data_IF_138374510454
#
_entry.id   IF_138374510454
#
_cell.length_a   1.000
_cell.length_b   1.000
_cell.length_c   1.000
_cell.angle_alpha   90.00
_cell.angle_beta   90.00
_cell.angle_gamma   90.00
#
_symmetry.space_group_name_H-M   'P 1'
#
loop_
_entity.id
_entity.type
_entity.pdbx_description
1 polymer ?
#
# COMPACT_ATOMS: atom_id res chain seq x y z
N UNK A 1 -5.88 -17.24 3.03
CA UNK A 1 -4.63 -16.49 3.60
C UNK A 1 -3.61 -17.61 3.38
N UNK A 2 -2.66 -16.66 2.90
CA UNK A 2 -1.43 -17.27 2.52
C UNK A 2 -0.50 -16.17 2.71
N UNK A 3 0.43 -16.52 4.16
CA UNK A 3 1.53 -15.88 4.66
C UNK A 3 2.47 -16.12 3.76
N UNK A 4 3.19 -14.82 2.49
CA UNK A 4 3.65 -15.42 1.61
C UNK A 4 5.42 -16.08 2.35
N UNK A 5 5.95 -16.76 1.16
CA UNK A 5 7.35 -17.56 1.58
C UNK A 5 8.23 -16.48 2.25
N UNK A 6 8.02 -15.47 1.94
CA UNK A 6 8.97 -14.21 2.66
C UNK A 6 8.57 -14.26 4.02
N UNK A 7 7.21 -14.07 4.66
CA UNK A 7 6.99 -14.10 6.17
C UNK A 7 7.44 -15.31 6.43
N UNK A 8 7.28 -16.63 5.92
CA UNK A 8 7.81 -18.00 7.05
C UNK A 8 9.09 -17.89 7.08
N UNK A 9 9.91 -16.96 6.59
CA UNK A 9 11.46 -17.04 6.29
C UNK A 9 11.85 -15.82 7.38
N UNK A 10 11.74 -14.78 7.29
CA UNK A 10 11.34 -13.86 8.35
C UNK A 10 11.21 -14.02 9.81
N UNK A 11 9.74 -14.97 9.58
CA UNK A 11 9.46 -15.21 11.02
C UNK A 11 10.04 -16.25 11.87
N UNK A 12 10.96 -17.17 10.79
CA UNK A 12 11.75 -17.66 11.79
C UNK A 12 13.11 -17.47 11.68
N UNK A 13 13.77 -16.77 11.04
CA UNK A 13 14.55 -15.81 11.31
C UNK A 13 14.52 -14.59 12.70
N UNK A 14 13.66 -14.30 12.45
CA UNK A 14 12.81 -13.48 14.11
C UNK A 14 12.43 -14.70 15.42
N UNK A 15 12.16 -15.29 15.39
CA UNK A 15 11.75 -16.87 16.44
C UNK A 15 13.36 -17.08 17.13
N UNK A 16 14.27 -16.80 16.04
CA UNK A 16 16.27 -17.29 16.09
C UNK A 16 16.57 -16.68 17.47
N UNK A 17 15.89 -15.53 16.52
CA UNK A 17 16.28 -14.27 17.86
C UNK A 17 15.86 -13.87 18.70
N UNK A 18 14.42 -14.23 18.83
CA UNK A 18 13.69 -14.11 20.46
C UNK A 18 14.45 -15.04 21.08
N UNK A 19 14.51 -16.44 20.71
CA UNK A 19 15.36 -17.66 21.62
C UNK A 19 16.29 -17.47 22.27
N UNK A 20 17.39 -16.42 21.47
CA UNK A 20 18.84 -16.17 21.89
C UNK A 20 19.48 -15.20 23.00
N UNK A 21 18.19 -14.49 24.02
CA UNK A 21 18.35 -14.26 24.84
C UNK A 21 19.36 -12.73 25.07
N UNK A 22 19.03 -11.79 23.79
CA UNK A 22 20.06 -10.70 23.81
C UNK A 22 18.88 -9.79 24.07
N UNK A 23 19.50 -8.71 24.78
CA UNK A 23 19.25 -7.02 25.51
C UNK A 23 18.25 -6.78 24.31
N UNK A 24 17.10 -5.98 25.08
CA UNK A 24 15.89 -5.46 23.98
C UNK A 24 16.50 -4.29 22.98
N UNK A 25 17.26 -3.89 22.97
CA UNK A 25 17.93 -2.98 22.05
C UNK A 25 18.73 -3.29 20.82
N UNK A 26 19.21 -4.83 21.22
CA UNK A 26 19.81 -5.60 20.18
C UNK A 26 18.19 -6.10 19.06
N UNK A 27 17.44 -6.38 19.73
CA UNK A 27 16.11 -7.07 18.88
C UNK A 27 15.43 -6.02 18.12
N UNK A 28 15.76 -4.80 18.72
CA UNK A 28 15.09 -4.10 17.67
C UNK A 28 15.70 -3.48 16.79
N UNK A 29 17.43 -3.40 16.83
CA UNK A 29 17.93 -2.78 15.86
C UNK A 29 18.01 -4.06 14.75
N UNK A 30 18.46 -5.32 15.33
CA UNK A 30 18.92 -6.14 14.19
C UNK A 30 17.69 -7.11 13.55
N UNK A 31 15.94 -7.16 14.70
CA UNK A 31 15.01 -7.78 13.85
C UNK A 31 14.50 -6.37 13.27
N UNK A 32 13.40 -5.42 14.15
CA UNK A 32 12.53 -4.67 14.13
C UNK A 32 12.62 -3.80 12.40
N UNK A 33 14.12 -3.34 13.42
CA UNK A 33 14.54 -2.51 11.69
C UNK A 33 14.67 -2.93 10.75
N UNK A 34 15.33 -4.21 10.45
CA UNK A 34 15.32 -4.53 9.26
C UNK A 34 13.74 -4.95 8.53
N UNK A 35 12.80 -5.12 9.46
CA UNK A 35 11.54 -5.42 9.25
C UNK A 35 11.19 -3.86 8.96
N UNK A 36 11.16 -2.96 9.31
CA UNK A 36 10.10 -1.86 9.11
C UNK A 36 11.19 -1.21 8.19
N UNK A 37 12.70 -1.23 7.69
CA UNK A 37 13.37 -0.90 6.45
C UNK A 37 12.44 -1.44 5.38
N UNK A 38 12.50 -2.59 5.43
CA UNK A 38 12.14 -3.51 4.31
C UNK A 38 10.17 -3.08 3.80
N UNK A 39 9.92 -3.04 4.68
CA UNK A 39 8.54 -2.28 4.27
C UNK A 39 8.83 -1.23 4.07
N UNK A 40 9.13 -0.24 4.43
CA UNK A 40 9.22 1.47 3.86
C UNK A 40 9.93 1.16 2.86
N UNK A 41 11.09 0.17 1.87
CA UNK A 41 11.56 0.70 0.80
C UNK A 41 10.19 -0.20 -0.44
N UNK A 42 9.60 -0.82 0.39
CA UNK A 42 8.22 -1.56 -0.60
C UNK A 42 7.07 -0.48 -1.13
N UNK A 43 6.87 0.35 0.47
CA UNK A 43 5.95 1.28 0.04
C UNK A 43 6.54 2.68 -0.56
N UNK A 44 7.76 2.83 -0.65
CA UNK A 44 8.42 3.76 -1.63
C UNK A 44 8.54 3.17 -3.02
N UNK A 45 8.34 2.31 -3.38
CA UNK A 45 8.97 1.20 -4.31
C UNK A 45 7.35 1.68 -5.02
N UNK A 46 6.18 1.23 -4.41
CA UNK A 46 4.90 1.39 -4.86
C UNK A 46 4.06 2.57 -4.64
N UNK A 47 4.71 3.59 -3.95
CA UNK A 47 4.55 5.11 -4.40
C UNK A 47 5.21 5.50 -5.69
N UNK A 48 6.17 5.26 -6.14
CA UNK A 48 6.73 5.91 -6.75
C UNK A 48 6.21 5.17 -8.10
N UNK A 49 6.10 3.69 -8.70
CA UNK A 49 4.97 3.10 -9.52
C UNK A 49 4.15 3.59 -9.69
N UNK A 50 2.86 3.82 -8.95
CA UNK A 50 1.62 4.22 -8.95
C UNK A 50 1.57 5.67 -9.34
N UNK A 51 2.23 6.73 -8.99
CA UNK A 51 2.47 8.10 -9.46
C UNK A 51 2.82 8.23 -10.85
N UNK A 52 3.81 7.84 -11.50
CA UNK A 52 3.77 7.29 -12.92
C UNK A 52 2.88 7.49 -13.47
N UNK A 53 2.12 6.27 -12.65
CA UNK A 53 0.45 5.95 -14.00
C UNK A 53 -0.29 7.47 -14.20
N UNK A 54 -0.12 8.51 -13.28
CA UNK A 54 -1.25 9.57 -13.41
C UNK A 54 -0.50 10.48 -14.30
N UNK A 55 0.88 10.08 -14.55
CA UNK A 55 1.31 11.05 -15.94
C UNK A 55 1.63 10.42 -16.99
N UNK A 56 1.43 8.99 -17.21
CA UNK A 56 1.24 8.37 -18.22
C UNK A 56 0.96 8.59 -19.60
N UNK A 57 1.09 8.38 -20.92
CA UNK A 57 0.86 8.65 -21.65
C UNK A 57 -0.59 8.59 -22.50
N UNK A 58 -0.30 6.87 -22.10
CA UNK A 58 -1.44 6.19 -22.48
C UNK A 58 -2.39 5.77 -21.12
N UNK A 59 -3.54 6.72 -20.64
CA UNK A 59 -4.35 6.82 -19.56
C UNK A 59 -5.30 5.85 -19.92
N UNK A 60 -5.81 5.19 -21.27
CA UNK A 60 -6.53 4.37 -21.71
C UNK A 60 -6.16 2.91 -21.43
N UNK A 61 -4.60 2.82 -21.91
CA UNK A 61 -4.31 1.02 -21.27
C UNK A 61 -3.62 1.01 -19.67
N UNK A 62 -3.28 2.57 -19.09
CA UNK A 62 -3.05 2.38 -17.89
C UNK A 62 -3.92 1.47 -16.88
N UNK A 63 -3.57 0.46 -15.64
CA UNK A 63 -4.18 0.08 -15.27
C UNK A 63 -4.30 0.36 -14.09
N UNK A 64 -5.36 0.36 -13.49
CA UNK A 64 -5.74 0.99 -11.95
C UNK A 64 -6.72 0.37 -11.03
N UNK A 65 -6.97 0.73 -9.77
CA UNK A 65 -7.33 0.11 -8.80
C UNK A 65 -6.98 -1.84 -8.72
N UNK A 66 -7.94 -1.86 -7.44
CA UNK A 66 -7.53 -3.65 -7.63
C UNK A 66 -8.23 -4.48 -7.99
N UNK A 67 -9.61 -3.67 -8.82
CA UNK A 67 -9.90 -4.65 -10.15
C UNK A 67 -8.69 -4.62 -11.20
N UNK A 68 -7.95 -3.78 -11.90
CA UNK A 68 -7.03 -3.81 -12.64
C UNK A 68 -8.03 -3.88 -14.39
N UNK A 69 -8.85 -2.61 -13.89
CA UNK A 69 -9.24 -2.25 -14.91
C UNK A 69 -8.65 -1.35 -15.77
N UNK A 70 -8.18 -1.34 -16.99
CA UNK A 70 -7.24 -0.45 -18.16
C UNK A 70 -8.49 1.06 -18.00
N UNK A 71 -7.80 2.07 -18.01
CA UNK A 71 -8.10 3.44 -18.22
C UNK A 71 -8.80 3.91 -17.00
N UNK A 72 -8.70 5.43 -16.97
CA UNK A 72 -9.64 6.16 -16.15
C UNK A 72 -10.90 6.34 -16.20
N UNK A 73 -11.80 6.11 -15.12
CA UNK A 73 -12.94 6.19 -15.25
C UNK A 73 -14.06 6.92 -14.82
N UNK A 74 -14.23 7.97 -14.80
CA UNK A 74 -15.33 8.68 -14.29
C UNK A 74 -14.09 9.53 -13.00
N UNK A 75 -15.18 9.47 -11.52
CA UNK A 75 -14.20 9.72 -9.92
C UNK A 75 -13.78 8.45 -9.65
N UNK A 76 -12.38 9.04 -9.59
CA UNK A 76 -11.66 7.38 -8.62
C UNK A 76 -11.65 8.59 -7.69
N UNK A 77 -11.15 7.68 -6.46
CA UNK A 77 -10.17 8.31 -5.05
C UNK A 77 -8.79 8.09 -5.39
N UNK A 78 -7.62 8.41 -5.10
CA UNK A 78 -6.16 8.42 -4.59
C UNK A 78 -6.15 8.03 -3.21
N UNK A 79 -5.03 6.72 -2.79
CA UNK A 79 -5.08 6.65 -1.89
C UNK A 79 -3.79 7.33 -1.40
N UNK A 80 -3.87 7.66 -0.20
CA UNK A 80 -2.91 8.37 0.67
C UNK A 80 -1.44 7.36 1.09
N UNK A 81 -1.57 6.26 1.08
CA UNK A 81 -0.67 5.67 1.44
C UNK A 81 -0.01 5.17 0.19
N UNK A 82 -0.53 4.40 -0.81
CA UNK A 82 0.06 3.62 -1.71
C UNK A 82 0.38 4.54 -3.21
N UNK A 83 -0.59 5.48 -3.07
CA UNK A 83 -1.22 7.25 -4.36
C UNK A 83 -1.35 6.30 -5.86
N UNK A 84 -2.34 4.81 -5.17
CA UNK A 84 -2.90 4.82 -7.12
C UNK A 84 -4.23 5.05 -6.67
N UNK A 85 -4.79 4.72 -7.79
CA UNK A 85 -6.45 5.24 -7.58
C UNK A 85 -7.30 4.37 -8.10
N UNK A 86 -8.40 4.43 -7.21
CA UNK A 86 -9.68 3.33 -6.91
C UNK A 86 -11.02 3.95 -7.40
N UNK A 87 -11.84 3.10 -7.78
CA UNK A 87 -13.23 2.90 -8.41
C UNK A 87 -13.86 3.13 -6.64
N UNK A 88 -14.43 4.12 -6.48
CA UNK A 88 -15.02 4.14 -5.20
C UNK A 88 -16.37 2.99 -4.38
N UNK A 89 -16.98 2.13 -5.90
CA UNK A 89 -17.67 0.68 -6.02
C UNK A 89 -16.56 -0.51 -5.16
N UNK A 90 -15.00 0.58 -5.65
CA UNK A 90 -14.20 -1.49 -5.61
C UNK A 90 -13.60 -0.88 -3.56
N UNK A 91 -14.16 0.29 -3.19
CA UNK A 91 -13.70 -0.09 -2.13
C UNK A 91 -14.80 0.47 -0.74
N UNK A 92 -15.62 0.67 -1.34
CA UNK A 92 -16.80 0.88 -0.31
C UNK A 92 -17.46 1.96 -0.29
N UNK A 93 -17.17 3.16 -0.93
CA UNK A 93 -17.59 4.28 -0.55
C UNK A 93 -18.42 4.80 -1.26
N UNK A 94 -19.43 5.78 -0.31
CA UNK A 94 -20.70 5.90 -0.23
C UNK A 94 -21.19 6.97 -1.50
N UNK A 95 -21.32 6.48 -3.04
CA UNK A 95 -21.33 7.72 -4.06
C UNK A 95 -22.32 8.90 -3.54
N UNK A 96 -23.64 8.83 -2.46
CA UNK A 96 -24.95 9.52 -2.34
C UNK A 96 -24.51 10.40 -1.33
N UNK A 97 -22.36 10.78 -1.21
CA UNK A 97 -22.28 11.88 0.16
C UNK A 97 -21.13 12.80 -0.90
N UNK A 98 -21.18 12.84 -2.38
CA UNK A 98 -19.61 13.74 -2.38
C UNK A 98 -19.93 15.20 -2.86
N UNK A 99 -21.48 15.56 -2.96
CA UNK A 99 -21.13 16.64 -3.43
C UNK A 99 -21.62 18.03 -2.21
N UNK A 100 -22.40 17.28 -1.32
CA UNK A 100 -22.58 18.15 -0.66
C UNK A 100 -22.22 18.43 0.94
N UNK A 101 -20.69 16.99 1.74
CA UNK A 101 -20.10 17.31 3.19
C UNK A 101 -18.87 17.76 2.99
N UNK A 102 -17.92 17.79 2.04
CA UNK A 102 -16.46 17.72 2.21
C UNK A 102 -16.11 17.89 1.15
N UNK A 103 -15.51 19.29 -0.04
CA UNK A 103 -14.83 19.59 -1.10
C UNK A 103 -13.22 19.62 -0.16
N UNK A 104 -12.85 18.23 -0.71
CA UNK A 104 -11.52 17.98 -0.24
C UNK A 104 -10.81 16.71 0.14
N UNK A 105 -11.94 16.05 0.55
CA UNK A 105 -11.72 14.34 1.22
C UNK A 105 -11.94 13.49 0.36
N UNK A 106 -11.17 13.38 -0.77
CA UNK A 106 -11.07 12.21 -1.93
C UNK A 106 -10.14 11.71 -1.94
N UNK A 107 -9.65 11.39 -1.24
CA UNK A 107 -8.39 10.52 -0.45
C UNK A 107 -8.86 9.03 0.35
N UNK A 108 -8.18 7.96 0.27
CA UNK A 108 -8.34 7.04 1.04
C UNK A 108 -7.33 6.45 1.74
N UNK A 109 -7.43 5.41 2.89
CA UNK A 109 -6.39 5.09 3.39
C UNK A 109 -6.51 3.36 3.17
N UNK A 110 -5.26 2.54 3.21
CA UNK A 110 -5.41 1.70 2.29
C UNK A 110 -5.09 0.70 3.76
#
# INVERSE_FOLDING_TARGET
MLFSKWFLLYFQEFLIQLEGGKDFDNLYDAVYSKMIEGELRRLHYLRRSNLTKSTDRDQASTHYCMCRRSGFSGFMLQCELCRDWFHPKCVGFPLKVIPLLFPGFYHISC
#
